data_IF_984417983704
#
_entry.id   IF_984417983704
#
_cell.length_a   1.000
_cell.length_b   1.000
_cell.length_c   1.000
_cell.angle_alpha   90.00
_cell.angle_beta   90.00
_cell.angle_gamma   90.00
#
_symmetry.space_group_name_H-M   'P 1'
#
loop_
_entity.id
_entity.type
_entity.pdbx_description
1 polymer ?
#
# COMPACT_ATOMS: atom_id res chain seq x y z
N UNK A 1 -2.24 9.24 -20.96
CA UNK A 1 -1.80 7.79 -20.07
C UNK A 1 -2.74 7.69 -19.02
N UNK A 2 -3.57 6.51 -18.21
CA UNK A 2 -4.48 6.74 -17.42
C UNK A 2 -3.83 6.24 -15.79
N UNK A 3 -4.16 6.71 -14.84
CA UNK A 3 -3.39 6.57 -13.97
C UNK A 3 -3.31 5.12 -13.93
N UNK A 4 -4.05 4.36 -14.19
CA UNK A 4 -4.25 2.82 -13.83
C UNK A 4 -2.97 2.04 -14.63
N UNK A 5 -2.60 3.05 -16.11
CA UNK A 5 -1.46 2.47 -16.39
C UNK A 5 -0.22 2.72 -15.96
N UNK A 6 -0.07 4.23 -15.24
CA UNK A 6 0.71 4.74 -14.70
C UNK A 6 1.45 3.53 -13.54
N UNK A 7 0.72 2.95 -12.77
CA UNK A 7 0.49 2.02 -11.44
C UNK A 7 1.12 0.70 -12.11
N UNK A 8 0.40 0.52 -13.29
CA UNK A 8 0.99 -0.80 -14.01
C UNK A 8 2.40 -0.85 -14.25
N UNK A 9 2.73 0.49 -14.75
CA UNK A 9 4.11 0.02 -15.49
C UNK A 9 5.14 0.14 -14.01
N UNK A 10 4.71 0.90 -13.19
CA UNK A 10 5.51 1.06 -11.82
C UNK A 10 5.42 -0.07 -11.40
N UNK A 11 4.24 -1.07 -10.82
CA UNK A 11 4.55 -2.12 -10.23
C UNK A 11 5.19 -3.07 -10.93
N UNK A 12 5.31 -3.00 -12.79
CA UNK A 12 5.89 -4.35 -13.03
C UNK A 12 7.53 -3.49 -12.98
N UNK A 13 8.00 -2.22 -13.14
CA UNK A 13 9.41 -1.74 -12.97
C UNK A 13 9.86 -2.42 -11.70
N UNK A 14 9.09 -2.11 -10.07
CA UNK A 14 9.81 -2.75 -9.34
C UNK A 14 9.58 -4.43 -9.03
N UNK A 15 8.95 -4.96 -9.86
CA UNK A 15 8.79 -6.73 -9.68
C UNK A 15 10.21 -6.75 -10.81
N UNK A 16 10.76 -6.16 -11.85
CA UNK A 16 11.67 -6.36 -12.83
C UNK A 16 12.95 -5.56 -11.71
N UNK A 17 12.81 -4.93 -10.81
CA UNK A 17 14.05 -4.27 -10.35
C UNK A 17 14.39 -5.81 -9.12
N UNK A 18 13.15 -6.28 -8.74
CA UNK A 18 13.34 -7.19 -7.23
C UNK A 18 13.88 -8.53 -8.09
N UNK A 19 13.91 -8.76 -9.16
CA UNK A 19 13.94 -9.99 -10.17
C UNK A 19 15.91 -9.83 -10.50
N UNK A 20 16.46 -9.00 -10.62
CA UNK A 20 17.78 -8.23 -10.86
C UNK A 20 18.43 -8.39 -9.44
N UNK A 21 17.72 -7.89 -8.66
CA UNK A 21 18.10 -7.51 -6.96
C UNK A 21 17.85 -8.61 -5.95
N UNK A 22 18.21 -9.73 -6.13
CA UNK A 22 16.98 -10.89 -5.39
C UNK A 22 17.99 -11.12 -4.23
N UNK A 23 19.42 -10.87 -4.14
CA UNK A 23 20.20 -10.59 -2.73
C UNK A 23 19.59 -9.29 -1.89
N UNK A 24 19.76 -8.27 -2.57
CA UNK A 24 19.03 -7.22 -1.50
C UNK A 24 18.03 -7.14 -1.14
N UNK A 25 16.95 -7.98 -1.96
CA UNK A 25 15.53 -8.24 -1.06
C UNK A 25 15.67 -9.01 0.14
N UNK A 26 16.53 -10.18 -0.31
CA UNK A 26 16.74 -11.12 0.52
C UNK A 26 16.98 -11.04 2.16
N UNK A 27 18.10 -10.09 1.80
CA UNK A 27 18.65 -8.90 2.93
C UNK A 27 18.07 -8.57 4.01
N UNK A 28 17.02 -7.52 3.09
CA UNK A 28 16.22 -6.62 3.22
C UNK A 28 15.56 -7.45 4.73
N UNK A 29 14.90 -9.02 3.82
CA UNK A 29 13.46 -9.21 4.30
C UNK A 29 13.92 -10.33 5.53
N UNK A 30 15.73 -10.53 5.41
CA UNK A 30 16.52 -10.73 6.45
C UNK A 30 16.58 -10.08 8.18
N UNK A 31 16.88 -8.60 7.68
CA UNK A 31 16.48 -7.61 8.49
C UNK A 31 15.41 -7.60 9.56
N UNK A 32 14.48 -7.54 8.09
CA UNK A 32 13.08 -7.53 8.40
C UNK A 32 12.93 -8.49 9.79
N UNK A 33 13.44 -9.56 9.65
CA UNK A 33 13.25 -10.91 10.79
C UNK A 33 13.64 -10.44 11.95
N UNK A 34 14.98 -9.97 11.50
CA UNK A 34 15.80 -9.57 13.07
C UNK A 34 15.13 -8.47 14.13
N UNK A 35 14.19 -7.34 13.44
CA UNK A 35 13.47 -6.51 14.49
C UNK A 35 12.81 -6.82 15.66
N UNK A 36 12.30 -8.56 15.40
CA UNK A 36 11.76 -9.21 16.50
C UNK A 36 12.93 -9.38 17.56
N UNK A 37 14.09 -9.52 17.36
CA UNK A 37 15.47 -10.10 18.17
C UNK A 37 16.01 -8.79 18.73
N UNK A 38 15.38 -7.88 18.84
CA UNK A 38 15.99 -5.87 18.58
C UNK A 38 16.71 -5.65 17.86
N UNK A 39 17.19 -6.07 17.25
CA UNK A 39 17.92 -4.99 15.73
C UNK A 39 17.39 -4.15 15.31
N UNK A 40 17.12 -3.00 15.48
CA UNK A 40 16.50 -1.56 15.32
C UNK A 40 16.92 -0.84 13.66
N UNK A 41 18.30 -1.54 13.22
CA UNK A 41 18.81 -0.89 12.40
C UNK A 41 18.27 -0.54 11.19
N UNK A 42 17.59 -1.66 10.77
CA UNK A 42 16.82 -1.39 9.30
C UNK A 42 15.47 -0.24 9.99
N UNK A 43 14.41 -0.10 11.00
CA UNK A 43 13.75 0.92 11.64
C UNK A 43 14.48 2.28 11.43
N UNK A 44 15.57 2.09 11.69
CA UNK A 44 16.43 3.74 12.00
C UNK A 44 16.97 3.86 9.96
N UNK A 45 17.17 2.93 9.33
CA UNK A 45 17.41 3.38 7.90
C UNK A 45 15.99 3.65 7.11
N UNK A 46 14.84 3.11 7.74
CA UNK A 46 13.45 3.55 6.62
C UNK A 46 13.37 4.85 7.35
N UNK A 47 13.31 5.25 8.66
CA UNK A 47 12.81 6.00 9.14
C UNK A 47 13.56 7.52 8.34
N UNK A 48 14.95 7.24 8.02
CA UNK A 48 15.86 8.03 7.89
C UNK A 48 15.69 8.43 6.35
N UNK A 49 15.54 7.46 5.76
CA UNK A 49 15.08 7.67 3.98
C UNK A 49 13.66 8.44 4.00
N UNK A 50 12.38 8.32 4.93
CA UNK A 50 11.32 8.73 5.10
C UNK A 50 11.52 10.54 5.45
N UNK A 51 12.87 10.63 6.58
CA UNK A 51 12.65 11.84 6.75
C UNK A 51 13.47 12.67 6.03
N UNK A 52 14.66 12.21 4.82
CA UNK A 52 15.53 12.87 3.85
C UNK A 52 14.47 13.25 2.94
N UNK A 53 13.47 12.48 2.68
CA UNK A 53 11.94 13.33 1.78
C UNK A 53 11.75 14.31 2.41
N UNK A 54 11.56 14.56 3.20
CA UNK A 54 10.82 15.65 3.93
C UNK A 54 11.18 17.18 3.67
N UNK A 55 10.14 17.72 3.03
CA UNK A 55 10.42 19.09 2.72
C UNK A 55 11.50 20.17 3.71
N UNK A 56 12.33 20.93 3.67
CA UNK A 56 12.58 21.89 4.49
C UNK A 56 11.62 22.83 5.21
N UNK A 57 10.76 23.39 4.51
CA UNK A 57 9.71 24.01 5.10
C UNK A 57 8.64 23.39 5.94
N UNK A 58 8.70 22.21 5.48
CA UNK A 58 7.88 21.35 6.45
C UNK A 58 8.88 21.17 7.49
N UNK A 59 10.30 21.22 7.47
CA UNK A 59 11.04 20.56 8.74
C UNK A 59 10.97 21.83 9.99
N UNK A 60 11.09 22.62 9.27
CA UNK A 60 11.37 24.29 9.79
C UNK A 60 10.12 24.34 10.46
N UNK A 61 8.60 24.29 9.74
CA UNK A 61 7.51 24.20 10.39
C UNK A 61 6.80 23.35 11.70
N UNK A 62 7.26 21.75 11.43
CA UNK A 62 7.67 21.15 12.82
C UNK A 62 8.34 21.33 13.81
N UNK A 63 9.54 21.98 13.27
CA UNK A 63 10.25 22.40 14.42
C UNK A 63 9.88 24.00 15.33
N UNK A 64 9.57 24.73 14.76
CA UNK A 64 8.61 25.72 14.78
C UNK A 64 7.22 25.57 16.04
N UNK A 65 6.84 24.64 15.32
CA UNK A 65 5.63 24.46 16.11
C UNK A 65 5.56 23.51 17.46
N UNK A 66 6.70 22.97 17.16
CA UNK A 66 7.33 21.38 18.76
C UNK A 66 7.92 22.81 19.76
N UNK A 67 9.16 23.79 19.40
CA UNK A 67 9.35 24.51 20.11
C UNK A 67 8.33 25.45 20.54
N UNK A 68 7.46 26.53 19.63
CA UNK A 68 6.34 26.55 20.37
C UNK A 68 5.53 26.03 21.15
N UNK A 69 5.37 24.74 21.18
CA UNK A 69 4.57 24.05 22.20
C UNK A 69 5.12 23.98 23.62
N UNK A 70 6.38 23.25 23.37
CA UNK A 70 7.70 23.36 24.50
C UNK A 70 7.88 24.59 25.20
N UNK A 71 8.17 25.82 24.74
CA UNK A 71 8.65 26.99 25.40
C UNK A 71 8.57 27.72 24.65
N UNK A 72 6.92 28.62 24.50
CA UNK A 72 6.95 29.50 23.24
C UNK A 72 7.74 30.63 23.58
N UNK A 73 7.90 31.11 24.60
CA UNK A 73 8.73 32.44 25.35
C UNK A 73 10.48 32.44 24.70
N UNK A 74 10.84 31.67 24.08
CA UNK A 74 11.78 31.13 23.32
C UNK A 74 12.04 31.18 21.58
N UNK A 75 10.72 30.92 20.85
CA UNK A 75 10.55 31.23 19.88
C UNK A 75 10.53 32.37 18.96
N UNK A 76 11.05 32.94 18.54
CA UNK A 76 11.53 34.14 17.94
C UNK A 76 10.29 34.42 16.90
N UNK A 77 9.81 35.30 16.68
CA UNK A 77 8.55 35.76 15.62
C UNK A 77 8.65 35.50 14.44
N UNK A 78 9.77 34.80 13.82
CA UNK A 78 10.68 34.59 13.03
C UNK A 78 9.65 33.52 12.31
N UNK A 79 8.81 33.41 11.07
CA UNK A 79 8.38 32.16 10.11
C UNK A 79 8.97 32.25 8.75
N UNK A 80 9.52 33.28 8.70
CA UNK A 80 10.38 33.46 7.51
C UNK A 80 11.16 31.57 6.63
N UNK A 81 11.27 30.85 7.63
CA UNK A 81 11.56 29.73 7.06
C UNK A 81 10.78 28.66 6.58
N UNK A 82 9.42 29.00 6.62
CA UNK A 82 8.18 28.15 6.12
C UNK A 82 7.20 29.14 5.53
N UNK A 83 7.59 30.02 4.76
CA UNK A 83 6.28 31.30 4.81
C UNK A 83 5.52 30.92 3.41
N UNK A 84 6.12 30.19 2.90
CA UNK A 84 5.95 29.80 1.47
C UNK A 84 4.42 29.37 1.02
N UNK A 85 3.68 29.11 1.70
CA UNK A 85 1.74 28.66 1.84
C UNK A 85 1.41 29.74 2.76
N UNK A 86 1.89 30.82 3.23
CA UNK A 86 1.20 31.44 4.54
C UNK A 86 -0.26 31.93 4.00
N UNK A 87 -0.08 32.45 2.67
CA UNK A 87 -1.36 32.61 2.34
C UNK A 87 -2.62 31.88 2.19
N UNK A 88 -2.01 30.51 1.61
CA UNK A 88 -2.60 29.60 1.08
C UNK A 88 -3.49 28.80 2.43
N UNK A 89 -2.90 28.97 3.36
CA UNK A 89 -3.04 28.25 4.29
C UNK A 89 -3.69 29.30 5.27
N UNK A 90 -4.04 30.68 5.28
CA UNK A 90 -4.58 31.76 6.26
C UNK A 90 -5.90 31.92 5.17
N UNK A 91 -6.50 31.98 4.58
CA UNK A 91 -7.12 31.63 3.27
C UNK A 91 -8.16 30.55 3.51
N UNK A 92 -7.10 29.80 3.14
CA UNK A 92 -8.20 28.19 3.89
C UNK A 92 -8.47 27.94 5.49
N UNK A 93 -7.71 28.17 5.98
CA UNK A 93 -7.94 28.75 7.87
C UNK A 93 -9.03 29.73 8.21
N UNK A 94 -8.86 30.72 7.45
CA UNK A 94 -10.03 31.76 8.23
C UNK A 94 -11.01 32.32 7.54
N UNK A 95 -10.91 31.62 5.94
CA UNK A 95 -11.69 32.26 5.12
C UNK A 95 -12.68 30.93 4.39
N UNK A 96 -12.17 30.38 5.17
CA UNK A 96 -12.82 28.55 4.27
C UNK A 96 -12.34 28.44 2.70
N UNK A 97 -11.29 29.19 2.53
CA UNK A 97 -10.86 28.76 0.55
C UNK A 97 -10.85 27.23 0.27
N UNK A 98 -11.04 27.00 -0.41
CA UNK A 98 -10.79 25.88 -1.24
C UNK A 98 -9.30 25.90 -1.62
N UNK A 99 -7.97 24.88 -1.53
CA UNK A 99 -6.90 24.51 -2.12
C UNK A 99 -6.81 23.84 -2.44
N UNK A 100 -6.89 23.75 -4.11
CA UNK A 100 -6.84 22.59 -4.73
C UNK A 100 -5.18 22.32 -4.85
N UNK A 101 -4.92 21.23 -4.92
CA UNK A 101 -3.40 20.20 -5.27
C UNK A 101 -3.32 19.08 -6.24
N UNK A 102 -2.71 19.69 -7.19
CA UNK A 102 -2.49 18.75 -8.25
C UNK A 102 -1.25 17.84 -8.20
N UNK A 103 -1.14 16.45 -7.65
CA UNK A 103 -0.22 16.08 -7.41
C UNK A 103 0.73 15.84 -8.98
N UNK A 104 0.17 15.69 -10.03
CA UNK A 104 1.03 15.23 -11.37
C UNK A 104 1.97 16.37 -11.79
N UNK A 105 1.63 17.54 -11.57
CA UNK A 105 2.14 18.95 -11.98
C UNK A 105 2.58 19.67 -10.91
N UNK A 106 2.69 19.27 -9.33
CA UNK A 106 2.85 20.46 -8.47
C UNK A 106 2.49 20.88 -8.42
N UNK A 107 1.65 21.78 -8.83
CA UNK A 107 0.99 22.79 -8.65
C UNK A 107 -0.70 22.84 -7.73
N UNK A 108 -0.35 23.96 -6.44
CA UNK A 108 -0.96 24.38 -5.65
C UNK A 108 -1.46 25.88 -5.60
N UNK A 109 -2.67 25.91 -6.02
CA UNK A 109 -3.52 26.99 -5.68
C UNK A 109 -4.78 27.17 -5.30
N UNK A 110 -5.61 28.19 -4.79
CA UNK A 110 -6.67 27.97 -4.30
C UNK A 110 -7.62 28.15 -5.73
N UNK A 111 -9.24 27.08 -5.02
CA UNK A 111 -10.45 27.34 -6.04
C UNK A 111 -11.28 27.63 -5.74
N UNK A 112 -12.41 27.52 -6.98
CA UNK A 112 -13.54 27.67 -5.95
C UNK A 112 -14.85 26.71 -6.84
N UNK A 113 -14.04 25.77 -7.13
CA UNK A 113 -14.43 24.74 -7.93
C UNK A 113 -14.09 22.88 -7.40
N UNK A 114 -14.55 21.94 -7.22
CA UNK A 114 -14.51 20.90 -7.08
C UNK A 114 -13.83 20.49 -8.71
N UNK A 115 -11.99 20.78 -8.31
CA UNK A 115 -11.89 19.69 -9.95
C UNK A 115 -11.45 18.09 -9.57
N UNK A 116 -11.92 17.25 -10.54
CA UNK A 116 -11.75 15.91 -10.51
C UNK A 116 -10.30 15.63 -10.28
N UNK A 117 -9.72 15.68 -11.21
CA UNK A 117 -8.16 15.48 -10.69
C UNK A 117 -6.86 16.00 -10.29
N UNK A 118 -7.60 17.00 -8.91
CA UNK A 118 -7.14 17.49 -8.02
C UNK A 118 -7.53 16.71 -6.43
N UNK A 119 -6.91 16.93 -5.62
CA UNK A 119 -6.86 16.76 -3.85
C UNK A 119 -7.46 18.00 -3.44
N UNK A 120 -8.39 18.39 -2.84
CA UNK A 120 -8.98 19.41 -1.92
C UNK A 120 -8.87 19.52 -1.06
N UNK A 121 -8.13 20.25 -0.20
CA UNK A 121 -8.00 20.76 1.17
C UNK A 121 -9.56 21.82 1.49
N UNK A 122 -9.66 21.56 2.50
CA UNK A 122 -10.85 22.23 3.15
C UNK A 122 -10.56 22.01 4.76
N UNK A 123 -10.80 22.83 5.44
CA UNK A 123 -10.96 23.33 6.58
C UNK A 123 -12.42 22.43 7.30
N UNK A 124 -13.83 22.78 6.48
CA UNK A 124 -14.49 21.93 7.08
C UNK A 124 -14.53 20.11 7.07
N UNK A 125 -13.27 19.78 6.32
CA UNK A 125 -12.96 18.17 6.13
C UNK A 125 -12.85 18.07 7.71
N UNK A 126 -11.76 19.03 7.98
CA UNK A 126 -10.94 19.01 9.66
C UNK A 126 -11.91 18.92 10.52
N UNK A 127 -13.15 19.65 10.85
CA UNK A 127 -13.86 19.63 11.76
C UNK A 127 -14.53 18.43 11.83
N UNK A 128 -15.17 18.13 10.43
CA UNK A 128 -15.95 16.58 10.42
C UNK A 128 -14.81 15.65 10.90
N UNK A 129 -13.76 15.56 10.84
CA UNK A 129 -12.65 14.42 11.03
C UNK A 129 -12.42 14.58 12.52
N UNK A 130 -12.46 16.02 13.20
CA UNK A 130 -12.19 16.09 14.30
C UNK A 130 -13.97 15.41 15.34
N UNK A 131 -14.56 15.55 14.54
CA UNK A 131 -15.65 15.08 15.34
C UNK A 131 -16.15 13.77 15.14
N UNK A 132 -15.33 12.80 13.90
CA UNK A 132 -15.81 11.74 13.97
C UNK A 132 -14.32 10.66 14.42
N UNK A 133 -13.49 11.75 15.07
CA UNK A 133 -12.06 11.14 16.02
C UNK A 133 -12.69 10.18 17.12
N UNK A 134 -11.70 9.50 17.45
CA UNK A 134 -12.52 8.69 18.84
C UNK A 134 -12.14 9.34 20.00
N UNK A 135 -12.70 8.92 20.94
CA UNK A 135 -13.23 9.34 22.12
C UNK A 135 -11.41 9.33 22.61
N UNK A 136 -10.79 8.29 22.68
CA UNK A 136 -9.82 8.31 23.38
C UNK A 136 -8.55 9.82 22.80
N UNK A 137 -8.40 9.36 21.41
CA UNK A 137 -7.93 10.56 20.74
C UNK A 137 -8.01 12.20 21.04
N UNK A 138 -9.75 12.68 20.86
CA UNK A 138 -10.19 13.59 21.34
C UNK A 138 -9.16 13.67 23.10
N UNK A 139 -9.54 12.95 23.87
CA UNK A 139 -9.36 13.32 25.25
C UNK A 139 -7.99 13.16 24.99
N UNK A 140 -6.86 12.88 24.19
CA UNK A 140 -5.54 13.22 24.09
C UNK A 140 -5.30 14.70 23.28
N UNK A 141 -6.31 14.93 22.51
CA UNK A 141 -5.84 16.47 22.16
C UNK A 141 -6.16 17.51 23.18
N UNK A 142 -7.34 16.96 23.74
CA UNK A 142 -7.60 18.14 24.77
C UNK A 142 -6.95 18.06 25.75
N UNK A 143 -6.43 16.79 26.24
CA UNK A 143 -4.95 16.91 27.33
C UNK A 143 -3.96 17.49 27.40
N UNK A 144 -3.73 17.16 25.96
CA UNK A 144 -2.65 18.31 25.12
C UNK A 144 -2.93 19.73 25.33
N UNK A 145 -3.72 20.13 24.45
CA UNK A 145 -4.02 21.31 24.78
C UNK A 145 -4.19 22.52 26.19
N UNK A 146 -4.37 21.23 27.20
CA UNK A 146 -4.95 21.58 28.61
C UNK A 146 -3.80 21.14 29.21
N UNK A 147 -2.25 20.69 28.88
CA UNK A 147 -1.36 21.01 29.32
C UNK A 147 -0.22 21.88 28.72
N UNK A 148 -0.61 21.95 27.86
CA UNK A 148 0.36 23.36 27.38
C UNK A 148 -0.16 24.97 27.49
N UNK A 149 -1.59 24.84 28.34
CA UNK A 149 -2.20 25.77 28.97
C UNK A 149 -1.78 25.91 30.44
N UNK A 150 -2.44 24.75 30.88
CA UNK A 150 -2.70 24.62 32.38
C UNK A 150 -1.33 24.74 33.42
N UNK A 151 -0.12 24.87 32.39
CA UNK A 151 1.06 25.26 33.02
C UNK A 151 1.76 26.47 33.27
N UNK A 152 0.70 27.49 32.29
CA UNK A 152 0.60 28.75 32.28
C UNK A 152 -0.06 29.57 33.36
N UNK A 153 -0.90 28.88 33.63
CA UNK A 153 -2.12 30.04 34.40
C UNK A 153 -2.33 29.00 35.87
N UNK A 154 -1.65 29.72 36.94
CA UNK A 154 -1.89 29.37 37.77
C UNK A 154 -3.73 30.03 38.86
N UNK A 155 -4.21 29.24 38.84
CA UNK A 155 -5.53 29.20 38.89
C UNK A 155 -6.91 28.55 38.48
N UNK A 156 -7.69 28.10 38.59
CA UNK A 156 -8.76 27.13 38.33
C UNK A 156 -9.23 28.25 37.08
N UNK A 157 -9.40 27.85 35.56
CA UNK A 157 -10.39 28.40 34.87
C UNK A 157 -11.93 28.60 34.71
N UNK A 158 -11.73 29.73 34.39
CA UNK A 158 -13.25 29.81 33.96
C UNK A 158 -14.11 29.16 32.81
N UNK A 159 -15.47 28.75 32.72
CA UNK A 159 -15.87 28.11 31.57
C UNK A 159 -15.52 29.22 29.95
N UNK A 160 -16.11 30.38 30.45
CA UNK A 160 -15.25 31.19 29.24
C UNK A 160 -13.60 31.14 28.46
N UNK A 161 -12.83 30.70 29.78
CA UNK A 161 -11.34 30.61 29.63
C UNK A 161 -11.14 29.27 28.85
N UNK A 162 -11.86 28.29 29.35
CA UNK A 162 -11.62 26.68 28.49
C UNK A 162 -12.00 26.77 27.28
N UNK A 163 -13.54 27.41 27.39
CA UNK A 163 -13.87 27.65 26.01
C UNK A 163 -12.90 28.31 24.83
N UNK A 164 -12.04 29.59 25.05
CA UNK A 164 -11.57 30.26 24.65
C UNK A 164 -9.74 29.36 23.94
N UNK A 165 -9.67 28.78 25.41
CA UNK A 165 -8.43 27.64 25.27
C UNK A 165 -8.73 26.65 24.09
N UNK A 166 -9.70 25.66 24.33
CA UNK A 166 -10.33 24.61 23.22
C UNK A 166 -10.33 25.20 22.00
N UNK A 167 -10.74 26.94 21.50
CA UNK A 167 -11.07 27.35 20.50
C UNK A 167 -9.00 27.61 19.60
N UNK A 168 -8.01 27.84 20.65
CA UNK A 168 -6.70 28.10 20.31
C UNK A 168 -6.25 26.70 20.04
N UNK A 169 -6.91 25.87 20.68
CA UNK A 169 -6.07 24.25 20.69
C UNK A 169 -6.46 23.72 18.97
N UNK A 170 -8.14 24.20 18.92
CA UNK A 170 -8.18 23.79 17.52
C UNK A 170 -7.85 24.40 16.75
N UNK A 171 -7.52 25.44 16.33
CA UNK A 171 -6.61 26.36 15.76
C UNK A 171 -5.10 26.07 15.24
N UNK A 172 -4.66 25.46 16.55
CA UNK A 172 -3.05 25.04 16.17
C UNK A 172 -3.44 23.39 15.77
N UNK A 173 -4.34 23.45 15.48
CA UNK A 173 -4.85 21.44 15.15
C UNK A 173 -4.98 21.86 13.42
N UNK A 174 -5.63 22.76 13.45
CA UNK A 174 -6.03 23.44 12.09
C UNK A 174 -4.94 23.74 10.89
N UNK A 175 -3.95 24.74 11.83
CA UNK A 175 -2.83 24.85 11.44
C UNK A 175 -1.91 24.04 11.11
N UNK A 176 -1.45 22.85 12.14
CA UNK A 176 -0.72 21.55 11.24
C UNK A 176 -1.52 21.01 10.50
N UNK A 177 -2.59 20.53 10.30
CA UNK A 177 -3.40 20.15 9.43
C UNK A 177 -2.98 20.82 8.34
N UNK A 178 -3.61 22.01 7.53
CA UNK A 178 -3.26 22.17 6.81
C UNK A 178 -1.66 22.41 5.95
N UNK A 179 -1.23 22.74 6.75
CA UNK A 179 0.56 22.89 6.18
C UNK A 179 0.88 21.57 5.94
N UNK A 180 0.29 20.42 6.80
CA UNK A 180 1.15 19.02 6.59
C UNK A 180 0.50 18.57 5.35
N UNK A 181 -0.49 19.14 5.21
CA UNK A 181 -1.27 18.51 3.62
C UNK A 181 -0.59 19.58 2.28
N UNK A 182 -0.46 20.58 2.86
CA UNK A 182 0.15 21.39 1.52
C UNK A 182 2.17 21.23 1.25
N UNK A 183 2.64 20.69 2.28
CA UNK A 183 3.91 19.41 2.19
C UNK A 183 3.75 18.20 1.55
N UNK A 184 2.98 17.81 0.97
CA UNK A 184 2.44 16.34 0.82
C UNK A 184 2.92 16.02 -0.73
N UNK A 185 2.87 17.25 -1.70
CA UNK A 185 2.87 17.06 -2.86
C UNK A 185 4.27 16.81 -3.58
N UNK A 186 5.54 18.12 -2.17
CA UNK A 186 7.06 17.99 -2.42
C UNK A 186 7.39 16.58 -1.99
N UNK A 187 7.42 16.23 -0.60
CA UNK A 187 7.17 15.21 -0.11
C UNK A 187 7.12 14.23 -0.78
N UNK A 188 5.97 13.75 -2.09
CA UNK A 188 6.10 12.42 -2.34
C UNK A 188 6.75 12.63 -3.83
N UNK A 189 6.94 13.89 -4.61
CA UNK A 189 8.48 14.14 -5.78
C UNK A 189 9.67 13.68 -5.33
N UNK A 190 9.89 14.46 -3.71
CA UNK A 190 11.29 13.84 -3.54
C UNK A 190 11.48 12.26 -3.11
N UNK A 191 10.06 11.29 -2.93
CA UNK A 191 9.96 10.26 -2.61
C UNK A 191 10.20 9.12 -3.50
N UNK A 192 9.70 9.88 -4.82
CA UNK A 192 9.28 9.66 -6.07
C UNK A 192 11.06 9.34 -6.81
N UNK A 193 11.62 10.37 -6.93
CA UNK A 193 12.92 10.97 -7.51
C UNK A 193 14.11 10.01 -6.32
N UNK A 194 13.55 9.66 -5.23
CA UNK A 194 14.27 9.07 -4.16
C UNK A 194 14.54 7.18 -4.63
N UNK A 195 13.02 7.01 -5.12
CA UNK A 195 12.79 5.26 -5.76
C UNK A 195 13.28 5.11 -7.09
N UNK A 196 13.08 6.12 -8.02
CA UNK A 196 12.87 5.86 -9.37
C UNK A 196 14.25 6.55 -9.62
N UNK A 197 14.69 7.63 -9.52
CA UNK A 197 15.98 8.35 -10.29
C UNK A 197 17.15 7.65 -9.11
N UNK A 198 17.30 7.61 -7.88
CA UNK A 198 18.35 7.49 -7.65
C UNK A 198 18.66 5.88 -7.06
N UNK A 199 17.72 5.56 -8.16
CA UNK A 199 17.28 3.76 -7.78
C UNK A 199 17.92 3.46 -6.58
N UNK A 200 16.93 3.85 -5.13
CA UNK A 200 17.55 3.21 -3.44
C UNK A 200 17.32 2.10 -3.42
N UNK A 201 17.90 1.13 -3.39
CA UNK A 201 17.54 -0.06 -3.14
C UNK A 201 16.65 -0.09 -1.74
N UNK A 202 17.12 0.55 -0.58
CA UNK A 202 15.74 0.27 0.20
C UNK A 202 14.33 0.84 -0.19
N UNK A 203 14.46 2.00 -0.94
CA UNK A 203 13.06 2.25 -1.63
C UNK A 203 12.48 0.89 -2.46
N UNK A 204 13.02 0.82 -3.09
CA UNK A 204 12.60 -0.86 -3.47
C UNK A 204 12.30 -1.60 -3.16
N UNK A 205 12.88 -2.08 -1.90
CA UNK A 205 12.50 -2.97 -1.16
C UNK A 205 11.27 -2.65 -0.19
N UNK A 206 11.19 -1.83 0.31
CA UNK A 206 9.61 -1.07 0.92
C UNK A 206 8.65 -1.44 0.19
N UNK A 207 8.72 -0.75 -1.14
CA UNK A 207 7.78 -0.49 -2.07
C UNK A 207 7.60 -2.47 -2.75
N UNK A 208 8.22 -2.87 -2.69
CA UNK A 208 8.02 -4.60 -3.21
C UNK A 208 7.34 -5.01 -2.13
N UNK A 209 7.75 -4.91 -0.79
CA UNK A 209 7.28 -5.77 0.55
C UNK A 209 5.91 -5.24 0.60
N UNK A 210 5.88 -3.93 0.94
CA UNK A 210 4.30 -3.36 1.36
C UNK A 210 3.06 -3.85 0.22
N UNK A 211 3.87 -3.79 -1.38
CA UNK A 211 2.73 -4.40 -2.06
C UNK A 211 2.46 -5.38 -2.52
N UNK A 212 3.45 -6.39 -2.44
CA UNK A 212 3.39 -7.78 -2.90
C UNK A 212 3.73 -8.50 -2.20
N UNK A 213 3.98 -8.69 -0.86
CA UNK A 213 4.93 -9.63 0.08
C UNK A 213 4.35 -9.56 1.40
N UNK A 214 2.71 -8.70 1.54
CA UNK A 214 1.92 -9.02 2.31
C UNK A 214 2.59 -8.50 4.11
N UNK A 215 3.76 -7.17 3.53
CA UNK A 215 4.45 -6.29 4.43
C UNK A 215 3.52 -5.78 5.30
N UNK A 216 1.95 -5.28 5.03
CA UNK A 216 1.36 -4.44 5.85
C UNK A 216 1.25 -5.42 6.91
N UNK A 217 0.10 -6.95 6.96
CA UNK A 217 0.44 -7.69 7.95
C UNK A 217 1.99 -8.03 8.64
N UNK A 218 3.05 -7.99 7.55
CA UNK A 218 4.25 -8.61 8.38
C UNK A 218 4.32 -7.25 9.85
N UNK A 219 4.40 -5.81 9.35
CA UNK A 219 4.48 -4.23 10.46
C UNK A 219 3.68 -4.63 10.94
N UNK A 220 2.48 -5.08 10.76
CA UNK A 220 1.31 -4.66 12.10
C UNK A 220 1.76 -5.88 13.08
N UNK A 221 2.34 -7.54 13.11
CA UNK A 221 2.79 -8.16 13.52
C UNK A 221 3.73 -7.32 14.46
N UNK A 222 4.46 -7.33 13.95
CA UNK A 222 6.13 -6.43 14.13
C UNK A 222 5.91 -5.65 15.53
N UNK A 223 4.72 -4.18 14.92
CA UNK A 223 4.54 -3.29 15.48
C UNK A 223 3.59 -3.75 16.76
N UNK A 224 3.10 -5.01 16.98
CA UNK A 224 2.03 -5.47 17.87
C UNK A 224 3.08 -5.73 19.09
N UNK A 225 4.14 -5.97 18.80
CA UNK A 225 5.41 -6.65 19.58
C UNK A 225 6.12 -5.37 20.57
N UNK A 226 6.15 -4.36 19.50
CA UNK A 226 7.29 -3.14 19.87
C UNK A 226 6.70 -2.21 20.23
N UNK A 227 5.58 -1.82 19.84
CA UNK A 227 4.88 -0.46 20.29
C UNK A 227 3.71 -0.75 21.18
N UNK A 228 2.84 -1.79 21.64
CA UNK A 228 2.30 -1.89 22.46
C UNK A 228 2.92 -2.94 23.59
N UNK A 229 2.49 -2.66 24.74
CA UNK A 229 3.56 -3.00 25.93
C UNK A 229 3.01 -2.39 27.19
N UNK A 230 3.48 -3.31 28.49
CA UNK A 230 2.99 -2.66 29.80
C UNK A 230 3.29 -1.22 29.97
N UNK A 231 4.31 -0.61 29.32
CA UNK A 231 4.40 0.58 29.52
C UNK A 231 4.12 1.64 28.14
N UNK A 232 3.77 1.03 27.10
CA UNK A 232 2.92 2.13 26.08
C UNK A 232 2.16 3.34 26.73
N UNK A 233 2.50 4.35 26.29
CA UNK A 233 1.77 5.68 26.66
C UNK A 233 -0.01 5.17 25.68
N UNK A 234 -0.82 6.03 26.50
CA UNK A 234 -2.51 6.23 25.70
C UNK A 234 -2.42 6.41 24.17
N UNK A 235 -1.48 7.16 24.33
CA UNK A 235 -1.19 7.89 23.06
C UNK A 235 -0.58 7.04 21.65
N UNK A 236 0.32 6.31 22.33
CA UNK A 236 1.00 5.15 21.46
C UNK A 236 -0.15 4.06 21.09
N UNK A 237 -0.56 3.63 22.09
CA UNK A 237 -1.82 2.93 21.66
C UNK A 237 -2.78 2.93 21.01
N UNK A 238 -2.91 4.48 20.80
CA UNK A 238 -4.25 4.64 19.98
C UNK A 238 -3.61 4.80 18.52
N UNK A 239 -2.27 5.16 18.31
CA UNK A 239 -1.61 5.38 17.30
C UNK A 239 -1.23 3.82 16.19
N UNK A 240 -1.04 2.97 17.50
CA UNK A 240 -0.77 1.75 16.56
C UNK A 240 -2.66 1.11 16.05
N UNK A 241 -3.15 1.44 16.90
CA UNK A 241 -4.40 0.97 16.44
C UNK A 241 -5.07 1.74 14.99
N UNK A 242 -5.18 2.96 14.72
CA UNK A 242 -5.03 3.69 13.37
C UNK A 242 -4.34 3.15 12.58
N UNK A 243 -2.69 2.87 12.74
CA UNK A 243 -2.26 2.43 11.88
C UNK A 243 -2.87 0.70 11.46
N UNK A 244 -3.12 -0.02 12.32
CA UNK A 244 -4.08 -1.53 12.26
C UNK A 244 -4.83 -1.07 10.99
N UNK A 245 -5.89 -0.08 11.05
CA UNK A 245 -6.83 0.43 10.12
C UNK A 245 -6.96 0.69 9.12
N UNK A 246 -5.84 1.57 9.25
CA UNK A 246 -5.27 1.78 7.82
C UNK A 246 -4.67 1.02 6.65
N UNK A 247 -3.78 0.23 7.38
CA UNK A 247 -3.02 -1.03 7.03
C UNK A 247 -4.05 -1.92 6.55
N UNK A 248 -5.19 -2.63 7.58
CA UNK A 248 -6.28 -3.13 6.93
C UNK A 248 -7.30 -2.47 5.50
N UNK A 249 -7.34 -1.71 6.16
CA UNK A 249 -8.35 -0.99 5.12
C UNK A 249 -7.67 -0.61 3.56
N UNK A 250 -6.54 -0.43 3.82
CA UNK A 250 -5.56 0.30 2.63
C UNK A 250 -5.45 -1.33 1.50
N UNK A 251 -4.99 -2.10 2.11
CA UNK A 251 -4.62 -3.19 2.07
C UNK A 251 -5.58 -4.05 1.20
N UNK A 252 -6.55 -4.37 1.54
CA UNK A 252 -7.83 -4.53 0.58
C UNK A 252 -8.29 -4.15 0.25
N UNK A 253 -8.30 -2.63 -0.02
CA UNK A 253 -8.39 -2.06 -1.04
C UNK A 253 -7.69 -2.00 -2.39
N UNK A 254 -6.53 -1.69 -1.95
CA UNK A 254 -5.15 -2.57 -3.16
C UNK A 254 -5.62 -3.37 -3.41
N UNK A 255 -6.03 -4.49 -3.02
CA UNK A 255 -5.77 -6.01 -2.78
C UNK A 255 -4.40 -6.58 -3.04
N UNK A 256 -3.69 -5.90 -2.16
CA UNK A 256 -2.37 -6.39 -1.50
C UNK A 256 -2.36 -7.59 -0.76
N UNK A 257 -3.18 -7.44 -0.05
CA UNK A 257 -3.91 -8.81 1.30
C UNK A 257 -5.58 -8.29 1.12
N UNK A 258 -5.53 -9.66 1.62
CA UNK A 258 -6.86 -10.72 1.72
C UNK A 258 -7.32 -10.41 3.05
N UNK A 259 -9.25 -10.54 3.20
CA UNK A 259 -9.49 -11.10 4.44
C UNK A 259 -9.21 -12.22 5.24
N UNK A 260 -8.93 -13.26 4.69
CA UNK A 260 -8.63 -14.47 5.06
C UNK A 260 -7.03 -14.11 5.73
N UNK A 261 -5.88 -13.78 4.58
CA UNK A 261 -4.51 -13.59 5.32
C UNK A 261 -4.75 -12.69 6.67
N UNK A 262 -5.63 -11.31 6.69
CA UNK A 262 -5.46 -10.71 7.92
C UNK A 262 -6.20 -11.52 9.31
N UNK A 263 -7.27 -12.61 9.01
CA UNK A 263 -8.12 -13.35 9.71
C UNK A 263 -6.73 -14.70 10.11
N UNK A 264 -5.60 -15.07 9.11
CA UNK A 264 -4.75 -15.91 9.41
C UNK A 264 -3.71 -15.17 10.55
N UNK A 265 -3.62 -13.94 10.39
CA UNK A 265 -2.64 -13.31 11.11
C UNK A 265 -3.44 -13.30 12.57
N UNK A 266 -4.63 -12.93 12.51
CA UNK A 266 -5.45 -12.42 13.83
C UNK A 266 -4.97 -13.69 15.03
N UNK A 267 -5.75 -15.39 14.11
CA UNK A 267 -5.32 -16.16 14.51
C UNK A 267 -4.38 -16.60 15.02
N UNK A 268 -3.29 -16.10 14.46
CA UNK A 268 -1.73 -16.56 15.37
C UNK A 268 -1.05 -15.65 16.46
N UNK A 269 -1.56 -13.99 16.22
CA UNK A 269 -0.85 -13.62 16.95
C UNK A 269 -1.83 -13.73 18.79
N UNK A 270 -0.62 -13.73 19.23
CA UNK A 270 -0.98 -13.71 20.57
C UNK A 270 -1.46 -12.20 21.66
N UNK A 271 -1.50 -10.88 20.80
CA UNK A 271 -1.85 -9.55 21.17
C UNK A 271 -3.01 -9.27 20.94
N UNK A 272 -3.37 -9.56 21.96
CA UNK A 272 -5.02 -9.27 22.00
C UNK A 272 -5.55 -7.66 21.29
N UNK A 273 -4.72 -6.77 21.26
CA UNK A 273 -5.08 -5.48 20.36
C UNK A 273 -4.44 -5.51 19.15
N UNK A 274 -4.05 -6.34 18.89
CA UNK A 274 -3.67 -6.38 17.41
C UNK A 274 -4.76 -7.58 17.12
N UNK A 275 -5.61 -8.32 17.69
CA UNK A 275 -6.44 -9.22 17.41
C UNK A 275 -7.65 -8.14 17.18
N UNK A 276 -8.52 -7.15 18.21
CA UNK A 276 -9.18 -6.78 18.47
C UNK A 276 -9.15 -6.18 16.91
N UNK A 277 -7.57 -5.39 16.76
CA UNK A 277 -8.35 -4.00 15.29
C UNK A 277 -8.41 -4.85 14.72
N UNK A 278 -7.86 -5.95 14.26
CA UNK A 278 -7.75 -6.85 12.66
C UNK A 278 -9.53 -6.69 12.92
N UNK A 279 -9.85 -7.84 13.50
CA UNK A 279 -11.13 -7.61 13.75
C UNK A 279 -12.05 -6.95 13.08
N UNK A 280 -12.59 -5.89 13.92
CA UNK A 280 -12.58 -4.32 14.19
C UNK A 280 -12.57 -3.41 12.41
N UNK A 281 -11.71 -3.30 11.89
CA UNK A 281 -10.93 -3.22 10.56
C UNK A 281 -11.53 -4.07 9.88
N UNK A 282 -11.89 -5.11 9.99
CA UNK A 282 -12.10 -6.22 9.03
C UNK A 282 -14.03 -5.86 8.74
N UNK A 283 -14.47 -5.80 9.72
CA UNK A 283 -16.37 -5.72 9.70
C UNK A 283 -16.47 -4.32 9.20
N UNK A 284 -15.74 -2.91 9.45
CA UNK A 284 -16.21 -1.60 8.86
C UNK A 284 -15.79 -1.74 7.42
N UNK A 285 -15.08 -2.71 6.88
CA UNK A 285 -14.45 -3.04 5.35
C UNK A 285 -15.53 -3.53 4.66
N UNK A 286 -16.42 -2.60 3.71
CA UNK A 286 -17.47 -2.84 3.21
C UNK A 286 -16.22 -3.08 1.39
N UNK A 287 -16.86 -4.88 1.85
CA UNK A 287 -16.26 -5.71 0.05
C UNK A 287 -16.21 -5.43 -1.22
N UNK A 288 -15.47 -5.05 -1.73
CA UNK A 288 -15.54 -5.30 -2.96
C UNK A 288 -14.89 -6.60 -3.50
N UNK A 289 -15.39 -7.85 -3.33
CA UNK A 289 -15.31 -9.43 -3.27
C UNK A 289 -14.44 -9.42 -4.65
N UNK A 290 -12.74 -9.74 -4.67
CA UNK A 290 -12.46 -10.06 -5.72
C UNK A 290 -11.09 -10.77 -4.73
N UNK A 291 -11.15 -12.18 -5.18
CA UNK A 291 -9.90 -12.77 -4.65
C UNK A 291 -8.73 -12.21 -5.03
N UNK A 292 -7.58 -12.57 -4.21
CA UNK A 292 -6.29 -12.72 -4.05
C UNK A 292 -5.75 -12.35 -5.64
N UNK A 293 -5.42 -10.94 -6.10
CA UNK A 293 -4.73 -11.55 -7.45
C UNK A 293 -2.71 -12.17 -6.90
N UNK A 294 -3.32 -13.34 -6.47
CA UNK A 294 -2.21 -14.34 -7.32
C UNK A 294 -1.40 -13.85 -7.86
N UNK A 295 -0.47 -13.33 -7.70
CA UNK A 295 0.76 -12.13 -8.90
C UNK A 295 2.06 -13.43 -9.08
N UNK A 296 2.54 -13.97 -8.66
CA UNK A 296 3.54 -14.95 -9.06
C UNK A 296 3.90 -14.33 -10.27
N UNK A 297 5.24 -14.23 -10.51
CA UNK A 297 5.55 -13.77 -12.55
C UNK A 297 5.46 -15.28 -12.73
N UNK A 298 5.84 -15.70 -14.32
CA UNK A 298 5.85 -16.75 -14.61
C UNK A 298 7.19 -17.52 -14.55
N UNK A 299 8.15 -17.13 -14.18
CA UNK A 299 9.52 -18.04 -13.83
C UNK A 299 8.88 -18.36 -12.19
N UNK A 300 8.30 -17.67 -11.16
CA UNK A 300 7.85 -18.22 -10.05
C UNK A 300 7.32 -19.37 -10.09
N UNK A 301 6.28 -19.27 -10.90
CA UNK A 301 5.04 -20.28 -11.44
C UNK A 301 5.66 -21.78 -11.82
N UNK A 302 6.40 -21.53 -12.83
CA UNK A 302 7.44 -22.60 -13.71
C UNK A 302 8.07 -23.49 -12.58
N UNK A 303 8.37 -24.47 -12.63
CA UNK A 303 9.08 -25.78 -12.50
C UNK A 303 10.21 -26.38 -13.34
N UNK A 304 11.74 -26.72 -12.75
CA UNK A 304 12.42 -26.69 -14.06
C UNK A 304 13.11 -25.73 -14.22
N UNK A 305 13.31 -26.19 -15.32
CA UNK A 305 14.38 -24.83 -16.61
C UNK A 305 13.60 -24.21 -16.97
N UNK A 306 13.29 -22.77 -16.20
CA UNK A 306 12.31 -22.10 -16.59
C UNK A 306 12.32 -21.44 -17.92
N UNK A 307 13.52 -21.34 -18.45
CA UNK A 307 13.93 -21.07 -19.86
C UNK A 307 13.29 -21.66 -21.14
N UNK A 308 13.68 -22.82 -20.63
CA UNK A 308 13.19 -24.13 -21.33
C UNK A 308 11.77 -23.88 -21.99
N UNK A 309 11.22 -23.83 -20.74
CA UNK A 309 9.46 -23.72 -20.65
C UNK A 309 8.81 -22.70 -21.20
N UNK A 310 9.54 -21.45 -20.82
CA UNK A 310 9.17 -20.51 -21.58
C UNK A 310 8.96 -20.03 -22.93
N UNK A 311 10.63 -20.93 -23.90
CA UNK A 311 10.38 -20.93 -24.91
C UNK A 311 9.38 -21.76 -25.80
N UNK A 312 8.81 -23.06 -24.65
CA UNK A 312 8.00 -23.84 -25.17
C UNK A 312 6.66 -23.24 -25.17
N UNK A 313 6.58 -22.39 -24.14
CA UNK A 313 5.27 -21.50 -24.03
C UNK A 313 5.42 -20.67 -25.52
N UNK A 314 6.24 -20.10 -25.49
CA UNK A 314 6.59 -19.27 -27.34
C UNK A 314 6.10 -19.91 -28.52
N UNK A 315 6.53 -21.03 -28.53
CA UNK A 315 6.33 -22.12 -29.32
C UNK A 315 4.58 -22.42 -29.38
N UNK A 316 4.16 -22.52 -28.18
CA UNK A 316 2.53 -22.81 -28.16
C UNK A 316 1.68 -21.80 -28.89
N UNK A 317 2.12 -20.53 -28.05
CA UNK A 317 1.23 -19.21 -28.37
C UNK A 317 1.35 -18.97 -30.30
N UNK A 318 2.34 -19.40 -30.59
CA UNK A 318 2.49 -19.06 -31.86
C UNK A 318 1.72 -20.81 -32.76
N UNK A 319 1.33 -21.30 -32.33
CA UNK A 319 0.71 -22.93 -33.15
C UNK A 319 -0.30 -22.61 -32.52
N UNK A 320 -1.41 -21.92 -31.43
CA UNK A 320 -2.23 -21.80 -30.94
C UNK A 320 -2.70 -20.35 -30.87
N UNK A 321 -2.96 -19.35 -31.86
CA UNK A 321 -4.07 -18.04 -31.74
C UNK A 321 -4.73 -17.93 -31.21
N UNK A 322 -5.63 -19.04 -31.23
CA UNK A 322 -7.20 -18.28 -30.56
C UNK A 322 -6.61 -18.47 -29.06
N UNK A 323 -7.69 -17.51 -28.71
CA UNK A 323 -7.34 -17.08 -26.99
C UNK A 323 -8.09 -18.50 -26.57
N UNK A 324 -9.19 -19.03 -26.75
CA UNK A 324 -9.49 -20.32 -26.21
C UNK A 324 -8.79 -20.88 -25.98
N UNK A 325 -7.89 -21.55 -26.78
CA UNK A 325 -7.03 -22.24 -26.53
C UNK A 325 -5.68 -22.05 -25.15
N UNK A 326 -5.47 -21.08 -24.65
CA UNK A 326 -4.86 -20.51 -23.55
C UNK A 326 -5.49 -21.46 -22.77
N UNK A 327 -6.57 -22.14 -22.58
CA UNK A 327 -6.66 -23.08 -21.28
C UNK A 327 -6.09 -24.17 -21.73
N UNK A 328 -5.58 -24.94 -22.46
CA UNK A 328 -5.36 -25.99 -22.84
C UNK A 328 -4.23 -26.21 -22.32
N UNK A 329 -3.47 -24.98 -22.80
CA UNK A 329 -1.45 -24.77 -22.05
C UNK A 329 -1.55 -24.94 -20.83
N UNK A 330 -2.68 -24.04 -20.01
CA UNK A 330 -2.36 -24.29 -18.59
C UNK A 330 -2.74 -25.97 -17.99
N UNK A 331 -3.25 -25.86 -18.73
CA UNK A 331 -4.19 -27.74 -18.60
C UNK A 331 -2.52 -28.53 -18.61
N UNK A 332 -2.11 -28.39 -19.76
CA UNK A 332 -1.03 -29.70 -20.22
C UNK A 332 0.59 -28.88 -18.96
N UNK A 333 0.59 -27.73 -18.96
CA UNK A 333 1.75 -27.50 -17.83
C UNK A 333 1.04 -28.25 -16.73
N UNK A 334 0.00 -28.21 -16.04
CA UNK A 334 -0.35 -29.00 -14.54
C UNK A 334 -0.01 -30.55 -14.71
N UNK A 335 -0.24 -31.02 -16.20
CA UNK A 335 -0.62 -32.52 -15.84
C UNK A 335 0.92 -33.25 -16.12
N UNK A 336 1.89 -32.12 -16.99
CA UNK A 336 3.35 -32.25 -17.26
C UNK A 336 4.59 -32.18 -15.57
N UNK A 337 3.46 -31.29 -14.88
CA UNK A 337 3.98 -30.45 -13.33
C UNK A 337 5.09 -29.98 -13.46
N UNK A 338 5.31 -28.93 -14.89
CA UNK A 338 5.88 -27.76 -14.92
C UNK A 338 5.64 -26.77 -14.45
N UNK A 339 4.53 -26.63 -13.38
CA UNK A 339 3.62 -25.25 -13.08
C UNK A 339 3.20 -25.55 -11.69
N UNK A 340 3.58 -24.70 -10.60
CA UNK A 340 2.98 -24.54 -9.37
C UNK A 340 1.47 -24.52 -9.58
N UNK A 341 0.54 -24.85 -8.66
CA UNK A 341 -1.13 -24.56 -8.51
C UNK A 341 -0.62 -23.08 -8.31
N UNK A 342 -2.33 -22.37 -9.19
CA UNK A 342 -2.21 -21.15 -9.56
C UNK A 342 -3.83 -20.84 -10.01
N UNK A 343 -4.32 -19.89 -10.02
CA UNK A 343 -5.41 -19.53 -10.91
C UNK A 343 -5.10 -19.25 -12.07
N UNK A 344 -5.96 -19.26 -12.93
CA UNK A 344 -6.43 -19.53 -14.55
C UNK A 344 -5.84 -17.65 -14.86
N UNK A 345 -6.56 -16.93 -13.97
CA UNK A 345 -6.11 -15.30 -13.80
C UNK A 345 -4.63 -15.12 -14.07
N UNK A 346 -4.18 -15.79 -12.77
CA UNK A 346 -2.91 -15.55 -12.34
C UNK A 346 -2.05 -15.64 -13.95
N UNK A 347 -1.96 -17.31 -14.31
CA UNK A 347 -1.39 -17.73 -14.92
C UNK A 347 -1.50 -16.77 -16.50
N UNK A 348 -2.64 -16.25 -16.69
CA UNK A 348 -3.33 -15.64 -18.12
C UNK A 348 -2.44 -14.39 -17.99
N UNK A 349 -1.83 -13.42 -17.04
CA UNK A 349 -1.47 -12.50 -16.80
C UNK A 349 -0.16 -12.52 -16.82
N UNK A 350 0.68 -14.13 -16.15
CA UNK A 350 2.05 -14.31 -16.21
C UNK A 350 2.44 -14.49 -17.96
N UNK A 351 1.38 -14.63 -18.33
CA UNK A 351 2.43 -15.56 -19.88
C UNK A 351 1.77 -14.22 -20.73
N UNK A 352 0.76 -13.40 -20.18
CA UNK A 352 0.82 -12.18 -21.09
C UNK A 352 1.90 -10.93 -20.90
N UNK A 353 2.36 -11.32 -19.89
CA UNK A 353 3.98 -10.62 -20.30
C UNK A 353 5.09 -11.37 -20.56
N UNK A 354 5.23 -12.26 -20.94
CA UNK A 354 6.05 -13.35 -21.92
C UNK A 354 5.59 -13.11 -23.33
N UNK A 355 4.40 -12.82 -23.58
CA UNK A 355 3.59 -12.60 -24.92
C UNK A 355 4.29 -11.58 -25.91
N UNK A 356 4.35 -11.81 -27.23
CA UNK A 356 5.08 -10.68 -27.74
C UNK A 356 3.48 -9.95 -28.30
N UNK A 357 2.36 -10.38 -28.46
CA UNK A 357 1.16 -10.37 -28.92
C UNK A 357 0.24 -10.17 -27.90
N UNK A 358 -0.97 -9.58 -28.18
CA UNK A 358 -1.96 -9.33 -26.70
C UNK A 358 -2.98 -10.50 -27.06
N UNK A 359 -3.25 -11.18 -25.58
CA UNK A 359 -3.70 -13.05 -25.30
C UNK A 359 -5.16 -12.84 -25.59
N UNK A 360 -6.20 -11.75 -25.95
CA UNK A 360 -7.12 -11.71 -25.23
C UNK A 360 -7.88 -11.20 -23.80
N UNK A 361 -8.99 -11.49 -23.94
CA UNK A 361 -9.63 -11.30 -22.42
C UNK A 361 -9.45 -12.65 -22.09
N UNK A 362 -9.43 -13.08 -20.57
CA UNK A 362 -9.32 -13.93 -20.21
C UNK A 362 -10.77 -14.62 -19.43
N UNK A 363 -12.01 -14.58 -20.16
CA UNK A 363 -13.04 -15.12 -19.29
C UNK A 363 -13.55 -16.07 -20.25
N UNK A 364 -13.17 -15.95 -21.37
CA UNK A 364 -13.25 -17.45 -22.67
C UNK A 364 -12.49 -18.34 -22.08
N UNK A 365 -11.55 -18.52 -22.35
CA UNK A 365 -10.52 -19.22 -21.85
C UNK A 365 -10.20 -20.02 -20.07
N UNK A 366 -10.80 -18.95 -19.35
CA UNK A 366 -11.18 -19.11 -17.77
C UNK A 366 -12.04 -20.34 -17.54
N UNK A 367 -13.27 -20.33 -18.20
CA UNK A 367 -14.24 -21.19 -18.16
C UNK A 367 -14.13 -22.62 -19.11
N UNK A 368 -13.70 -22.35 -20.22
CA UNK A 368 -12.70 -23.97 -20.60
C UNK A 368 -11.84 -24.24 -20.05
N UNK A 369 -11.04 -23.86 -19.00
CA UNK A 369 -10.08 -24.45 -17.99
C UNK A 369 -10.89 -25.30 -16.68
N UNK A 370 -12.28 -24.38 -16.71
CA UNK A 370 -13.00 -25.04 -15.51
C UNK A 370 -13.50 -26.10 -15.80
N UNK A 371 -14.30 -25.74 -17.18
CA UNK A 371 -14.88 -27.20 -17.54
C UNK A 371 -13.79 -28.13 -17.28
N UNK A 372 -12.24 -27.84 -18.02
CA UNK A 372 -11.95 -29.54 -17.74
C UNK A 372 -11.13 -29.99 -16.64
N UNK A 373 -11.02 -29.06 -15.72
CA UNK A 373 -10.79 -29.38 -14.13
C UNK A 373 -11.95 -30.18 -13.51
N UNK A 374 -13.34 -29.50 -14.11
CA UNK A 374 -13.96 -30.22 -13.06
C UNK A 374 -14.64 -31.34 -13.85
N UNK A 375 -14.44 -31.56 -15.25
CA UNK A 375 -14.52 -33.03 -15.69
C UNK A 375 -13.66 -33.28 -16.90
N UNK A 376 -12.36 -33.97 -16.24
CA UNK A 376 -11.40 -34.58 -17.07
C UNK A 376 -11.92 -35.26 -18.41
N UNK A 377 -12.77 -36.01 -18.08
CA UNK A 377 -13.69 -37.34 -18.67
C UNK A 377 -13.84 -36.50 -20.54
N UNK A 378 -14.26 -35.61 -20.62
CA UNK A 378 -14.65 -34.44 -21.37
C UNK A 378 -13.61 -34.57 -22.67
N UNK A 379 -12.28 -35.43 -22.20
CA UNK A 379 -11.33 -35.23 -23.36
C UNK A 379 -11.64 -36.35 -24.32
N UNK A 380 -12.23 -37.91 -23.17
CA UNK A 380 -12.68 -38.58 -23.94
C UNK A 380 -13.76 -39.22 -24.90
N UNK A 381 -14.70 -37.63 -24.78
CA UNK A 381 -16.02 -37.58 -25.67
C UNK A 381 -15.48 -37.33 -26.94
N UNK A 382 -16.86 -37.87 -27.85
CA UNK A 382 -16.46 -37.96 -29.33
C UNK A 382 -16.78 -37.00 -30.11
N UNK A 383 -17.23 -36.08 -29.54
CA UNK A 383 -17.33 -34.36 -29.62
C UNK A 383 -16.08 -34.15 -30.29
N UNK A 384 -16.02 -33.04 -31.53
CA UNK A 384 -15.09 -33.08 -32.30
C UNK A 384 -14.12 -31.39 -31.65
N UNK A 385 -14.87 -30.80 -30.72
CA UNK A 385 -14.17 -30.00 -29.93
C UNK A 385 -13.50 -30.62 -28.98
N UNK A 386 -13.89 -31.91 -28.65
CA UNK A 386 -12.72 -32.16 -27.38
C UNK A 386 -11.71 -32.99 -27.61
N UNK A 387 -12.00 -33.72 -28.84
CA UNK A 387 -10.62 -34.22 -29.27
C UNK A 387 -10.08 -33.56 -30.14
N UNK A 388 -10.22 -32.63 -30.65
CA UNK A 388 -9.49 -31.15 -30.96
C UNK A 388 -8.76 -30.75 -29.70
N UNK A 389 -9.44 -30.65 -28.14
CA UNK A 389 -8.43 -30.30 -27.10
C UNK A 389 -7.55 -31.20 -26.76
N UNK A 390 -8.13 -32.53 -26.78
CA UNK A 390 -7.23 -33.76 -26.46
C UNK A 390 -6.02 -33.75 -27.06
N UNK A 391 -6.08 -33.72 -28.57
CA UNK A 391 -4.97 -33.41 -29.10
C UNK A 391 -3.80 -32.44 -28.82
N UNK A 392 -4.72 -31.44 -28.80
CA UNK A 392 -3.16 -30.49 -28.03
C UNK A 392 -2.86 -30.42 -27.27
N UNK A 393 -3.64 -30.89 -25.99
CA UNK A 393 -3.29 -31.11 -24.75
C UNK A 393 -1.87 -32.47 -24.81
N UNK A 394 -2.54 -33.53 -25.65
CA UNK A 394 -1.47 -34.49 -25.60
C UNK A 394 -0.07 -34.27 -26.32
N UNK A 395 0.00 -33.22 -27.42
CA UNK A 395 1.09 -33.05 -27.79
C UNK A 395 1.87 -32.30 -27.57
N UNK A 396 1.35 -31.39 -26.50
CA UNK A 396 2.16 -30.68 -25.72
C UNK A 396 2.55 -30.51 -24.27
N UNK A 397 2.08 -31.49 -23.59
CA UNK A 397 2.23 -32.27 -22.09
C UNK A 397 3.07 -33.42 -23.07
N UNK A 398 3.48 -33.71 -24.01
CA UNK A 398 4.58 -34.87 -24.34
C UNK A 398 6.13 -33.81 -24.60
N UNK A 399 5.48 -32.39 -25.38
CA UNK A 399 6.39 -31.50 -25.54
C UNK A 399 7.02 -30.83 -24.10
N UNK A 400 6.59 -31.12 -22.91
CA UNK A 400 6.39 -30.02 -21.83
C UNK A 400 7.40 -31.43 -21.01
N UNK A 401 7.15 -32.94 -21.11
CA UNK A 401 8.14 -33.89 -20.58
C UNK A 401 8.97 -34.49 -21.01
N UNK A 402 9.77 -33.92 -22.40
CA UNK A 402 10.73 -33.90 -22.78
C UNK A 402 12.32 -33.76 -21.57
N UNK A 403 13.06 -34.71 -21.74
CA UNK A 403 14.18 -34.54 -20.37
C UNK A 403 15.04 -32.85 -20.46
N UNK A 404 14.71 -32.50 -21.59
CA UNK A 404 15.84 -31.47 -21.86
C UNK A 404 15.18 -30.21 -21.14
N UNK A 405 14.26 -30.58 -20.77
CA UNK A 405 12.82 -29.04 -20.01
C UNK A 405 12.79 -29.28 -18.53
#
# INVERSE_FOLDING_TARGET
MTEKDNRIAANKAVREWKVKHKEEYDDFKRQIAAIDKGDLSLMERMMTLLNDCMPQDARSFYAYIFKYIGDPDSVKNDQAAFSRYDQLAAECIFNHALISMNFATGRIEQTDSMKQDCTIIRTDDFEQSVLAMPLSMKCILNDLCTNLIADRLNGQLTVEEQEALQGIGLLVAKTVYVYSLLFVPEYLDRLYKRTIIDSDALAYCIYFFVTFDHGLSQMADLFSHQMVGNHSSSFTSEMFRLCIRSFVSHSLTNRSETKESWEALANKTSNDDLWKEIHLALRDSHTHGGQQKDSRTLDELLIGDTEAVKSRILDYLRENPQASRLAYLLYALHQSGKIQSCSYITFHRAVQSLSPKPLGGPDVPQKRFHELMADPKLLDSKGKKWQQAKSIIDHWQAEFDKKDI
#
